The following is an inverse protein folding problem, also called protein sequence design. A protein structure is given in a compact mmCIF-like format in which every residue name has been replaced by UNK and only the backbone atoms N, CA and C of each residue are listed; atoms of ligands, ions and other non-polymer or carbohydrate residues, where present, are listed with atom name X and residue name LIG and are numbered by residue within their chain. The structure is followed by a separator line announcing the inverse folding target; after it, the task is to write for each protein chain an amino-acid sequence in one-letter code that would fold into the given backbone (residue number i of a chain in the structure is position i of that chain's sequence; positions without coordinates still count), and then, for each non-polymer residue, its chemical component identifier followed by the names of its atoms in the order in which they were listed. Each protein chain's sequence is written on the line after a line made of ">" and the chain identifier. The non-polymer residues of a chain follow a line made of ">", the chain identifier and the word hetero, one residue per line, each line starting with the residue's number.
data_IF_866108845576
#
_entry.id   IF_866108845576
#
_cell.length_a   1.000
_cell.length_b   1.000
_cell.length_c   1.000
_cell.angle_alpha   90.00
_cell.angle_beta   90.00
_cell.angle_gamma   90.00
#
_symmetry.space_group_name_H-M   'P 1'
#
loop_
_entity.id
_entity.type
_entity.pdbx_description
1 polymer ?
#
# COMPACT_ATOMS: atom_id res chain seq x y z
N UNK A 1 18.23 32.36 15.16
CA UNK A 1 17.60 31.64 14.81
C UNK A 1 18.28 31.50 13.31
N UNK A 2 19.11 30.48 12.97
CA UNK A 2 19.66 29.87 11.69
C UNK A 2 18.98 29.04 11.02
N UNK A 3 18.20 28.91 10.39
CA UNK A 3 17.70 28.19 9.73
C UNK A 3 16.52 28.28 8.39
N UNK A 4 17.18 29.55 7.71
CA UNK A 4 16.72 29.90 6.25
C UNK A 4 17.54 29.49 5.07
N UNK A 5 16.91 27.66 4.49
CA UNK A 5 17.62 27.52 3.80
C UNK A 5 16.93 28.11 2.06
N UNK A 6 18.07 28.43 1.24
CA UNK A 6 17.76 29.35 -0.08
C UNK A 6 18.14 28.42 -1.13
N UNK A 7 17.54 28.85 -2.07
CA UNK A 7 17.10 27.95 -3.22
C UNK A 7 17.74 27.56 -3.89
N UNK A 8 19.36 27.89 -4.05
CA UNK A 8 20.70 27.22 -4.55
C UNK A 8 21.35 27.08 -3.29
N UNK A 9 21.35 26.78 -2.04
CA UNK A 9 22.11 26.04 -1.20
C UNK A 9 21.61 24.31 -1.24
N UNK A 10 22.27 23.35 -1.82
CA UNK A 10 21.83 22.30 -1.89
C UNK A 10 22.66 21.21 -0.85
N UNK A 11 23.27 21.80 0.23
CA UNK A 11 23.47 21.17 1.21
C UNK A 11 22.43 21.56 2.29
N UNK A 12 21.84 22.29 2.21
CA UNK A 12 20.82 23.41 3.15
C UNK A 12 19.47 22.26 3.08
N UNK A 13 19.20 22.36 1.48
CA UNK A 13 18.19 21.62 0.93
C UNK A 13 18.18 20.20 1.49
N UNK A 14 19.46 19.43 1.05
CA UNK A 14 19.50 17.81 1.58
C UNK A 14 19.15 17.60 3.51
N UNK A 15 19.41 18.04 4.09
CA UNK A 15 19.36 19.14 5.34
C UNK A 15 18.27 18.71 6.12
N UNK A 16 17.24 19.42 5.06
CA UNK A 16 15.95 19.58 5.51
C UNK A 16 15.04 18.64 4.49
N UNK A 17 15.33 18.16 3.61
CA UNK A 17 14.78 17.12 2.83
C UNK A 17 15.03 15.55 4.24
N UNK A 18 16.61 15.28 4.64
CA UNK A 18 16.47 14.31 5.48
C UNK A 18 15.39 14.50 7.10
N UNK A 19 15.43 15.94 7.07
CA UNK A 19 14.19 16.09 8.47
C UNK A 19 12.89 15.70 7.95
N UNK A 20 12.49 16.08 6.75
CA UNK A 20 11.41 15.87 6.33
C UNK A 20 10.97 14.78 6.71
N UNK A 21 11.73 13.62 5.65
CA UNK A 21 11.65 12.05 5.53
C UNK A 21 11.82 11.35 6.68
N UNK A 22 12.59 12.21 7.88
CA UNK A 22 12.33 11.45 9.53
C UNK A 22 12.48 10.28 8.91
N UNK A 23 13.93 9.51 8.68
CA UNK A 23 14.17 8.23 8.35
C UNK A 23 14.69 7.53 10.13
N UNK A 24 14.36 6.80 10.25
CA UNK A 24 13.88 5.79 12.04
C UNK A 24 15.71 6.49 12.55
N UNK A 25 16.68 5.81 11.58
CA UNK A 25 18.39 5.80 12.38
C UNK A 25 19.35 6.71 11.17
N UNK A 26 20.00 7.41 12.14
CA UNK A 26 21.27 8.06 11.16
C UNK A 26 22.31 6.87 11.00
N UNK A 27 22.24 6.57 9.61
CA UNK A 27 23.48 5.53 8.78
C UNK A 27 25.28 6.57 9.23
N UNK A 28 25.22 7.28 9.11
CA UNK A 28 26.41 7.95 9.48
C UNK A 28 27.24 7.44 11.25
N UNK A 29 25.86 6.83 12.15
CA UNK A 29 26.13 6.50 13.51
C UNK A 29 25.95 5.13 13.61
N UNK A 30 25.61 4.36 12.52
CA UNK A 30 25.24 2.83 12.75
C UNK A 30 26.54 2.13 12.15
N UNK A 31 27.20 1.47 12.95
CA UNK A 31 28.49 1.12 12.03
C UNK A 31 28.19 -0.71 12.86
N UNK A 32 28.73 -1.66 11.83
CA UNK A 32 28.74 -2.77 11.73
C UNK A 32 30.00 -3.54 11.97
N UNK A 33 30.15 -4.48 12.70
CA UNK A 33 31.78 -4.76 13.04
C UNK A 33 31.36 -6.36 12.95
N UNK A 34 32.18 -6.95 11.42
CA UNK A 34 31.58 -8.31 11.02
C UNK A 34 32.66 -9.24 11.35
N UNK A 35 33.56 -8.97 12.34
CA UNK A 35 34.45 -9.98 13.14
C UNK A 35 33.83 -10.36 14.46
N UNK A 36 33.21 -9.52 15.25
CA UNK A 36 32.03 -9.26 16.04
C UNK A 36 30.68 -9.77 15.85
N UNK A 37 30.29 -9.97 14.65
CA UNK A 37 28.53 -9.97 14.25
C UNK A 37 27.84 -9.26 15.02
N UNK A 38 28.57 -8.10 15.14
CA UNK A 38 27.62 -6.91 16.28
C UNK A 38 27.88 -5.36 15.45
N UNK A 39 26.07 -4.70 15.55
CA UNK A 39 26.17 -3.47 15.02
C UNK A 39 25.96 -2.88 16.00
N UNK A 40 26.71 -1.96 16.07
CA UNK A 40 26.78 -0.25 16.69
C UNK A 40 26.39 0.66 16.57
N UNK A 41 25.27 1.42 17.32
CA UNK A 41 24.65 2.33 17.08
C UNK A 41 24.93 3.61 17.87
N UNK A 42 25.46 4.15 17.73
CA UNK A 42 26.10 5.88 18.51
C UNK A 42 24.70 7.02 18.96
N UNK A 43 24.07 6.13 20.13
CA UNK A 43 22.98 7.47 20.48
C UNK A 43 23.81 9.37 20.89
N UNK A 44 23.05 9.91 21.17
CA UNK A 44 23.63 11.02 21.55
C UNK A 44 24.50 10.91 22.91
N UNK A 45 24.02 10.04 24.10
CA UNK A 45 24.41 9.78 25.10
C UNK A 45 25.35 8.84 25.63
N UNK A 46 24.97 7.58 25.36
CA UNK A 46 25.03 6.30 24.57
C UNK A 46 25.16 5.71 23.43
N UNK A 47 25.97 4.99 23.18
CA UNK A 47 26.31 3.59 22.27
C UNK A 47 25.79 2.39 22.91
N UNK A 48 25.28 1.91 21.99
CA UNK A 48 24.22 0.44 21.90
C UNK A 48 25.12 -0.43 21.05
N UNK A 49 25.31 -1.61 21.14
CA UNK A 49 25.86 -2.70 21.01
C UNK A 49 24.34 -3.65 20.44
N UNK A 50 24.34 -4.33 19.41
CA UNK A 50 22.80 -5.01 19.26
C UNK A 50 23.34 -5.87 18.15
N UNK A 51 22.61 -7.19 18.60
CA UNK A 51 22.72 -8.30 17.37
C UNK A 51 22.21 -8.07 16.26
N UNK A 52 22.71 -8.60 14.92
CA UNK A 52 22.37 -7.74 13.87
C UNK A 52 20.89 -8.32 13.58
N UNK A 53 20.28 -9.62 13.97
CA UNK A 53 19.00 -9.55 13.85
C UNK A 53 17.98 -8.91 15.03
N UNK A 54 18.26 -8.32 15.91
CA UNK A 54 17.80 -7.65 16.96
C UNK A 54 17.41 -5.88 16.24
N UNK A 55 18.82 -5.64 15.92
CA UNK A 55 18.64 -4.56 15.11
C UNK A 55 18.02 -4.52 14.30
N UNK A 56 17.95 -5.48 12.90
CA UNK A 56 16.62 -4.96 12.23
C UNK A 56 15.57 -5.18 12.72
N UNK A 57 14.61 -6.03 13.51
CA UNK A 57 13.67 -6.28 14.34
C UNK A 57 13.20 -4.90 15.19
N UNK A 58 14.19 -3.93 15.47
CA UNK A 58 14.30 -3.21 15.97
C UNK A 58 13.65 -1.66 15.25
N UNK A 59 14.52 -1.85 13.85
CA UNK A 59 14.43 -1.08 12.69
C UNK A 59 12.74 -1.09 11.97
N UNK A 60 12.54 -2.84 12.28
CA UNK A 60 10.80 -3.01 11.25
C UNK A 60 9.79 -2.37 12.53
N UNK A 61 9.99 -2.00 13.79
CA UNK A 61 9.18 -1.56 14.17
C UNK A 61 8.87 -0.35 13.70
N UNK A 62 9.74 0.70 13.02
CA UNK A 62 9.51 2.36 12.78
C UNK A 62 8.60 2.06 10.90
N UNK A 63 8.05 0.52 10.52
CA UNK A 63 7.71 0.27 9.27
C UNK A 63 6.27 0.07 9.61
N UNK A 64 4.90 1.24 9.14
CA UNK A 64 4.07 0.99 9.78
C UNK A 64 3.07 -0.15 9.02
N UNK A 65 2.15 -0.37 9.60
CA UNK A 65 1.04 -1.69 9.33
C UNK A 65 0.77 -1.69 7.83
N UNK A 66 -0.06 -2.55 7.22
CA UNK A 66 -0.41 -2.16 5.97
C UNK A 66 -2.14 -1.08 6.01
N UNK A 67 -1.80 -0.42 4.97
CA UNK A 67 -3.10 0.23 5.41
C UNK A 67 -3.14 1.29 6.31
N UNK A 68 -1.95 1.66 6.89
CA UNK A 68 -1.93 2.38 8.20
C UNK A 68 -1.80 4.23 7.11
N UNK A 69 -2.37 4.69 7.83
CA UNK A 69 -2.59 6.46 6.78
C UNK A 69 -0.85 7.17 7.74
N UNK A 70 0.40 7.12 7.51
CA UNK A 70 1.13 8.21 7.87
C UNK A 70 1.20 9.67 7.93
N UNK A 71 0.24 9.88 7.00
CA UNK A 71 0.22 11.38 6.45
C UNK A 71 -1.64 11.72 6.63
N UNK A 72 -1.94 12.30 7.91
CA UNK A 72 -2.93 13.41 7.96
C UNK A 72 -3.31 14.15 7.63
N UNK A 73 -4.28 14.95 6.44
CA UNK A 73 -4.13 16.04 6.25
C UNK A 73 -5.48 16.65 6.33
N UNK A 74 -5.18 17.57 7.06
CA UNK A 74 -6.58 18.38 7.89
C UNK A 74 -7.13 19.96 6.89
N UNK A 75 -8.47 20.31 7.47
CA UNK A 75 -8.45 21.52 6.65
C UNK A 75 -8.61 22.01 5.43
N UNK A 76 -7.98 22.92 4.86
CA UNK A 76 -7.81 22.77 3.33
C UNK A 76 -7.27 21.66 2.45
N UNK A 77 -6.54 21.39 3.00
CA UNK A 77 -5.37 20.01 2.75
C UNK A 77 -5.82 18.89 2.69
N UNK A 78 -7.34 18.48 3.30
CA UNK A 78 -7.70 17.39 3.34
C UNK A 78 -8.69 16.97 2.34
N UNK A 79 -8.58 15.47 2.19
CA UNK A 79 -9.60 14.90 0.68
C UNK A 79 -10.69 15.15 0.51
N UNK A 80 -11.32 15.59 1.92
CA UNK A 80 -12.67 15.73 1.89
C UNK A 80 -12.75 17.05 0.79
N UNK A 81 -11.88 17.86 1.40
CA UNK A 81 -12.00 19.28 0.73
C UNK A 81 -11.33 19.60 -0.65
N UNK A 82 -10.36 19.36 -1.10
CA UNK A 82 -10.03 18.70 -1.96
C UNK A 82 -10.93 17.87 -2.99
N UNK A 83 -11.80 17.10 -2.41
CA UNK A 83 -12.90 16.56 -3.37
C UNK A 83 -13.43 17.69 -3.61
N UNK A 84 -14.64 18.25 -2.70
CA UNK A 84 -15.30 19.00 -2.49
C UNK A 84 -15.12 20.08 -4.27
N UNK A 85 -13.46 20.84 -3.50
CA UNK A 85 -13.21 21.76 -4.82
C UNK A 85 -12.99 20.98 -5.91
N UNK A 86 -12.51 19.86 -6.37
CA UNK A 86 -12.99 19.20 -7.64
C UNK A 86 -14.22 18.93 -8.23
N UNK A 87 -14.91 18.92 -7.27
CA UNK A 87 -16.48 18.80 -7.73
C UNK A 87 -16.94 20.06 -8.13
N UNK A 88 -16.82 21.31 -7.45
CA UNK A 88 -17.30 22.88 -8.05
C UNK A 88 -17.35 23.18 -9.37
N UNK A 89 -16.23 22.63 -10.25
CA UNK A 89 -16.10 22.52 -11.85
C UNK A 89 -16.75 21.84 -12.25
N UNK A 90 -16.82 20.20 -11.48
CA UNK A 90 -17.39 19.27 -12.47
C UNK A 90 -18.99 19.38 -12.34
N UNK A 91 -19.68 20.02 -11.30
CA UNK A 91 -20.90 20.50 -11.04
C UNK A 91 -21.42 21.58 -12.07
N UNK A 92 -20.73 22.94 -12.23
CA UNK A 92 -20.74 23.81 -12.73
C UNK A 92 -20.89 23.26 -14.89
N UNK A 93 -20.13 22.65 -15.19
CA UNK A 93 -19.46 22.40 -16.33
C UNK A 93 -21.06 21.11 -17.04
N UNK A 94 -21.35 20.40 -15.77
CA UNK A 94 -22.52 19.66 -16.06
C UNK A 94 -23.80 19.92 -15.84
N UNK A 95 -24.12 21.80 -15.60
CA UNK A 95 -25.41 22.17 -15.67
C UNK A 95 -25.34 23.04 -16.86
N UNK A 96 -23.96 23.66 -17.41
CA UNK A 96 -24.00 23.59 -18.80
C UNK A 96 -24.46 23.13 -19.72
N UNK A 97 -23.96 21.68 -19.91
CA UNK A 97 -24.71 20.64 -20.75
C UNK A 97 -26.28 20.10 -21.08
N UNK A 98 -26.91 20.78 -19.65
CA UNK A 98 -28.70 20.41 -20.20
C UNK A 98 -29.18 21.48 -20.78
N UNK A 99 -28.22 22.52 -21.96
CA UNK A 99 -29.40 22.83 -22.56
C UNK A 99 -29.34 22.64 -24.48
N UNK A 100 -30.38 21.63 -24.93
CA UNK A 100 -30.90 21.34 -25.67
C UNK A 100 -31.02 19.58 -26.48
N UNK A 101 -32.12 19.26 -27.19
CA UNK A 101 -32.29 18.02 -27.65
C UNK A 101 -31.60 17.88 -28.89
N UNK A 102 -31.63 16.24 -29.18
CA UNK A 102 -31.06 15.86 -30.34
C UNK A 102 -30.02 16.37 -31.63
N UNK A 103 -29.94 15.06 -32.13
CA UNK A 103 -29.03 14.48 -33.52
C UNK A 103 -27.32 14.67 -33.46
N UNK A 104 -27.21 13.06 -33.09
CA UNK A 104 -25.70 12.66 -33.88
C UNK A 104 -25.05 12.72 -35.03
N UNK A 105 -23.88 12.69 -35.56
CA UNK A 105 -23.42 12.60 -36.23
C UNK A 105 -22.40 11.56 -35.46
N UNK A 106 -21.96 10.36 -36.09
CA UNK A 106 -20.96 9.02 -35.93
C UNK A 106 -19.75 9.74 -36.24
N UNK A 107 -18.59 10.04 -35.09
CA UNK A 107 -16.99 9.87 -35.31
C UNK A 107 -16.77 8.39 -34.34
N UNK A 108 -16.12 8.06 -35.39
CA UNK A 108 -15.88 6.44 -34.95
C UNK A 108 -14.29 6.38 -34.08
N UNK A 109 -13.87 7.48 -33.15
CA UNK A 109 -12.29 7.85 -33.10
C UNK A 109 -12.89 7.29 -31.49
N UNK A 110 -13.89 7.29 -30.89
CA UNK A 110 -14.43 7.50 -28.85
C UNK A 110 -14.66 6.19 -28.58
N UNK A 111 -14.75 4.75 -29.41
CA UNK A 111 -15.04 4.11 -28.71
C UNK A 111 -14.60 3.27 -27.49
N UNK A 112 -13.08 3.52 -27.76
CA UNK A 112 -12.05 2.99 -26.76
C UNK A 112 -12.71 3.84 -25.03
N UNK A 113 -13.00 4.82 -25.07
CA UNK A 113 -13.40 5.23 -23.60
C UNK A 113 -15.10 4.94 -23.10
N UNK A 114 -15.68 4.77 -24.52
CA UNK A 114 -17.06 4.33 -24.03
C UNK A 114 -16.66 2.91 -23.26
N UNK A 115 -16.15 1.97 -23.88
CA UNK A 115 -15.97 0.77 -23.94
C UNK A 115 -15.46 0.43 -21.87
N UNK A 116 -14.62 1.58 -21.76
CA UNK A 116 -14.02 1.77 -20.75
C UNK A 116 -15.00 2.44 -19.46
N UNK A 117 -16.24 2.56 -19.60
CA UNK A 117 -17.46 3.04 -18.80
C UNK A 117 -18.09 2.09 -18.48
N UNK A 118 -18.39 0.67 -19.17
CA UNK A 118 -19.94 0.30 -18.97
C UNK A 118 -18.90 -1.38 -18.51
N UNK A 119 -17.43 -1.74 -18.37
CA UNK A 119 -17.17 -2.57 -17.83
C UNK A 119 -17.10 -2.03 -16.00
N UNK A 120 -17.59 -3.15 -15.35
CA UNK A 120 -17.87 -2.81 -13.92
C UNK A 120 -16.12 -2.43 -13.84
N UNK A 121 -15.90 -1.51 -12.68
CA UNK A 121 -14.69 -1.58 -11.92
C UNK A 121 -13.91 -3.33 -11.61
N UNK A 122 -14.67 -4.08 -10.94
CA UNK A 122 -14.33 -5.39 -11.01
C UNK A 122 -13.68 -6.49 -11.66
N UNK A 123 -14.49 -6.07 -13.28
CA UNK A 123 -13.85 -6.96 -14.58
C UNK A 123 -12.47 -6.42 -15.23
N UNK A 124 -12.13 -5.10 -14.74
CA UNK A 124 -10.97 -4.89 -15.43
C UNK A 124 -10.01 -5.13 -14.70
N UNK A 125 -10.40 -4.95 -13.20
CA UNK A 125 -9.25 -5.52 -12.26
C UNK A 125 -8.57 -6.91 -12.46
N UNK A 126 -9.55 -7.82 -12.88
CA UNK A 126 -9.57 -9.26 -13.18
C UNK A 126 -8.74 -9.34 -14.62
N UNK A 127 -9.10 -8.02 -15.46
CA UNK A 127 -8.01 -8.60 -16.74
C UNK A 127 -7.05 -7.72 -16.66
N UNK A 128 -7.06 -6.77 -15.68
CA UNK A 128 -5.59 -6.10 -15.75
C UNK A 128 -4.32 -7.34 -14.79
N UNK A 129 -4.92 -8.22 -14.02
CA UNK A 129 -4.06 -8.72 -12.91
C UNK A 129 -4.02 -10.26 -13.38
N UNK A 130 -4.77 -10.67 -14.23
CA UNK A 130 -4.76 -11.86 -14.89
C UNK A 130 -4.82 -12.05 -15.92
N UNK A 131 -5.05 -10.93 -17.15
CA UNK A 131 -4.51 -10.97 -18.60
C UNK A 131 -6.15 -11.73 -18.98
N UNK A 132 -7.14 -12.12 -18.16
CA UNK A 132 -8.46 -12.80 -18.52
C UNK A 132 -9.54 -11.94 -18.66
N UNK A 133 -9.97 -11.23 -20.02
CA UNK A 133 -11.22 -10.59 -19.70
C UNK A 133 -12.66 -11.69 -18.95
N UNK A 134 -12.93 -10.86 -17.76
CA UNK A 134 -14.34 -12.18 -17.18
C UNK A 134 -15.70 -12.13 -18.10
N UNK A 135 -15.78 -11.05 -18.97
CA UNK A 135 -17.07 -10.51 -19.70
C UNK A 135 -17.21 -11.61 -21.41
N UNK A 136 -15.80 -12.48 -21.55
CA UNK A 136 -15.93 -12.62 -22.84
C UNK A 136 -15.93 -14.43 -22.51
N UNK A 137 -17.33 -14.93 -23.09
CA UNK A 137 -16.99 -16.68 -23.09
C UNK A 137 -16.11 -17.34 -23.68
N UNK A 138 -15.46 -18.32 -22.72
CA UNK A 138 -14.30 -19.25 -23.09
C UNK A 138 -14.26 -19.66 -24.40
N UNK A 139 -15.54 -20.24 -24.15
CA UNK A 139 -15.89 -21.24 -25.46
C UNK A 139 -16.05 -20.70 -26.88
N UNK A 140 -17.16 -19.77 -26.97
CA UNK A 140 -17.53 -19.00 -27.77
C UNK A 140 -17.17 -17.58 -28.25
N UNK A 141 -16.48 -16.72 -27.76
CA UNK A 141 -15.52 -15.96 -27.44
C UNK A 141 -16.34 -14.32 -27.81
N UNK A 142 -17.93 -14.54 -27.61
CA UNK A 142 -19.02 -13.55 -27.51
C UNK A 142 -18.75 -12.55 -25.84
N UNK A 143 -18.87 -11.11 -25.91
CA UNK A 143 -19.27 -10.48 -25.18
C UNK A 143 -20.10 -11.74 -23.67
N UNK A 144 -20.18 -11.58 -23.00
CA UNK A 144 -21.48 -12.07 -22.03
C UNK A 144 -22.51 -11.18 -20.79
N UNK A 145 -23.40 -10.58 -20.55
CA UNK A 145 -24.34 -10.03 -19.87
C UNK A 145 -24.12 -10.87 -18.55
N UNK A 146 -24.25 -9.93 -17.41
CA UNK A 146 -24.58 -10.21 -16.15
C UNK A 146 -25.70 -10.63 -16.30
N UNK A 147 -26.01 -12.06 -15.75
CA UNK A 147 -28.39 -12.09 -15.32
C UNK A 147 -28.60 -11.64 -13.97
N UNK A 148 -27.72 -12.05 -13.26
CA UNK A 148 -28.72 -11.69 -11.79
C UNK A 148 -26.98 -11.65 -10.69
N UNK A 149 -26.77 -11.27 -9.35
CA UNK A 149 -26.16 -11.56 -8.16
C UNK A 149 -26.92 -12.40 -7.40
N UNK A 150 -26.15 -13.19 -7.17
CA UNK A 150 -26.44 -14.10 -5.93
C UNK A 150 -26.14 -13.71 -4.54
N UNK A 151 -26.29 -13.14 -3.61
CA UNK A 151 -26.06 -12.95 -2.19
C UNK A 151 -26.29 -14.47 -1.51
N UNK A 152 -27.26 -15.09 -1.25
CA UNK A 152 -27.49 -15.68 -0.39
C UNK A 152 -26.67 -17.08 -0.48
N UNK A 153 -26.20 -17.21 0.40
CA UNK A 153 -25.04 -18.81 1.02
C UNK A 153 -25.47 -20.14 0.38
N UNK A 154 -27.02 -19.75 1.19
CA UNK A 154 -27.07 -21.04 1.02
C UNK A 154 -27.61 -22.15 -0.68
N UNK A 155 -27.95 -20.72 -1.48
CA UNK A 155 -28.17 -21.03 -2.95
C UNK A 155 -26.54 -21.20 -3.56
N UNK A 156 -25.90 -19.98 -3.05
CA UNK A 156 -24.20 -20.52 -3.85
C UNK A 156 -23.60 -21.63 -3.20
N UNK A 157 -23.86 -22.28 -2.01
CA UNK A 157 -23.37 -23.75 -1.92
C UNK A 157 -24.35 -24.65 -3.00
N UNK A 158 -25.05 -24.74 -2.79
CA UNK A 158 -26.18 -25.55 -3.89
C UNK A 158 -25.86 -25.52 -5.24
N UNK A 159 -25.33 -24.67 -5.47
CA UNK A 159 -24.92 -24.07 -7.09
C UNK A 159 -23.68 -24.76 -7.28
N UNK A 160 -22.40 -24.07 -6.40
CA UNK A 160 -21.34 -24.62 -6.11
C UNK A 160 -21.06 -26.57 -6.13
N UNK A 161 -22.08 -26.51 -5.24
CA UNK A 161 -21.81 -28.18 -4.93
C UNK A 161 -22.45 -28.92 -6.75
N UNK A 162 -23.11 -28.58 -7.14
CA UNK A 162 -24.07 -29.03 -7.95
C UNK A 162 -23.06 -28.59 -9.75
N UNK A 163 -22.11 -27.90 -9.29
CA UNK A 163 -21.01 -27.63 -10.25
C UNK A 163 -19.37 -28.73 -9.99
N UNK A 164 -19.37 -29.26 -8.58
CA UNK A 164 -18.42 -29.77 -8.42
C UNK A 164 -17.23 -28.66 -7.97
N UNK A 165 -18.02 -27.26 -7.85
CA UNK A 165 -16.77 -26.25 -7.48
C UNK A 165 -16.93 -25.84 -5.70
N UNK A 166 -17.41 -26.56 -5.12
CA UNK A 166 -17.46 -26.44 -3.75
C UNK A 166 -16.05 -27.31 -2.82
N UNK A 167 -14.99 -26.74 -3.09
CA UNK A 167 -13.78 -26.51 -2.37
C UNK A 167 -13.95 -25.93 -1.32
N UNK A 168 -13.94 -26.65 0.06
CA UNK A 168 -13.59 -26.56 1.69
C UNK A 168 -12.28 -26.34 2.10
N UNK A 169 -11.57 -25.80 0.65
CA UNK A 169 -10.03 -25.26 1.34
C UNK A 169 -10.04 -24.47 2.39
N UNK A 170 -9.87 -24.89 3.90
CA UNK A 170 -9.71 -24.44 4.84
C UNK A 170 -8.63 -23.67 4.69
N UNK A 171 -8.51 -22.63 4.15
CA UNK A 171 -7.34 -21.38 4.70
C UNK A 171 -6.91 -21.74 5.78
N UNK A 172 -6.84 -22.58 6.77
CA UNK A 172 -6.21 -22.84 8.06
C UNK A 172 -4.84 -22.19 7.76
N UNK A 173 -4.44 -20.88 8.82
CA UNK A 173 -3.18 -21.04 9.33
C UNK A 173 -2.30 -22.11 9.29
N UNK A 174 -1.01 -22.02 8.78
CA UNK A 174 0.06 -23.02 9.38
C UNK A 174 0.11 -23.59 10.31
N UNK A 175 0.19 -24.76 10.73
CA UNK A 175 -0.63 -25.22 12.23
C UNK A 175 0.78 -24.71 13.13
N UNK A 176 0.23 -23.99 14.32
CA UNK A 176 1.32 -22.86 15.46
C UNK A 176 2.27 -23.69 15.80
N UNK A 177 2.63 -25.34 15.42
CA UNK A 177 3.69 -26.31 15.90
C UNK A 177 5.42 -25.81 15.61
N UNK A 178 5.55 -24.15 16.11
CA UNK A 178 6.80 -23.70 15.67
C UNK A 178 6.70 -23.22 16.99
N UNK A 179 7.53 -24.40 17.54
CA UNK A 179 8.29 -24.37 18.59
C UNK A 179 8.96 -22.96 18.96
N UNK A 180 8.74 -22.01 19.52
CA UNK A 180 9.31 -20.75 19.63
C UNK A 180 9.80 -21.21 21.49
N UNK A 181 11.44 -21.75 21.10
CA UNK A 181 12.09 -21.95 22.45
C UNK A 181 12.18 -19.87 22.91
N UNK A 182 11.79 -19.99 23.99
CA UNK A 182 11.98 -18.53 24.89
C UNK A 182 13.44 -19.22 24.93
N UNK A 183 14.52 -18.66 24.03
CA UNK A 183 15.49 -17.81 24.68
C UNK A 183 15.37 -17.46 26.03
N UNK A 184 15.50 -17.94 26.81
CA UNK A 184 15.81 -17.20 28.13
C UNK A 184 17.68 -16.65 28.53
N UNK A 185 17.11 -15.64 27.89
CA UNK A 185 19.06 -14.74 27.98
C UNK A 185 19.67 -14.63 29.74
N UNK A 186 20.30 -15.46 30.01
CA UNK A 186 21.04 -15.03 31.40
C UNK A 186 22.36 -14.35 30.88
N UNK A 187 21.92 -13.15 31.34
CA UNK A 187 22.86 -11.90 31.15
C UNK A 187 23.73 -12.18 32.21
N UNK A 188 24.50 -12.26 31.46
CA UNK A 188 25.83 -12.39 31.67
C UNK A 188 26.83 -10.90 31.64
N UNK A 189 26.99 -10.08 32.21
CA UNK A 189 27.46 -8.82 32.34
C UNK A 189 28.79 -8.67 32.41
N UNK A 190 29.14 -9.06 31.43
CA UNK A 190 30.48 -8.54 30.95
C UNK A 190 30.76 -7.71 30.83
N UNK A 191 31.51 -6.48 31.58
CA UNK A 191 31.76 -5.05 31.17
C UNK A 191 33.01 -5.22 30.99
N UNK A 192 32.96 -5.04 29.19
CA UNK A 192 34.08 -5.29 28.75
C UNK A 192 34.67 -3.37 27.81
N UNK A 193 35.94 -2.50 28.88
CA UNK A 193 35.72 -1.78 28.26
C UNK A 193 35.84 -1.39 26.71
N UNK A 194 35.40 -0.23 25.99
CA UNK A 194 35.70 -0.43 24.08
C UNK A 194 36.75 1.04 24.37
N UNK A 195 37.60 0.39 23.47
CA UNK A 195 38.97 1.04 23.16
C UNK A 195 38.53 2.94 22.29
N UNK A 196 39.66 3.85 22.97
CA UNK A 196 38.89 4.85 22.33
C UNK A 196 39.56 5.27 20.80
#
# INVERSE_FOLDING_TARGET
>A
MKGKVVANDTEGRERLARYIIRPPVSLERLMYDRKNQQVFYQGKDQTSAYHPLDSCRRMSLHIPDKGEQLLRYYGWYSNKSRGLRKAVPALSEAKKDKRSPSLIPPVEEDLTHVLQTTALPWARLIRKIYEVDPLVCPKCQRPMKIGAFIEDDSTIQKILKHLGLWETRSYSPPPSSIICEEIVYVGESSTTPVPA
#
